data_IF_627556492470
#
_entry.id   IF_627556492470
#
_cell.length_a   1.000
_cell.length_b   1.000
_cell.length_c   1.000
_cell.angle_alpha   90.00
_cell.angle_beta   90.00
_cell.angle_gamma   90.00
#
_symmetry.space_group_name_H-M   'P 1'
#
loop_
_entity.id
_entity.type
_entity.pdbx_description
1 polymer ?
#
# COMPACT_ATOMS: atom_id res chain seq x y z
N UNK A 1 -42.58 33.35 -52.95
CA UNK A 1 -43.26 33.20 -51.24
C UNK A 1 -43.44 31.50 -51.59
N UNK A 2 -42.41 31.25 -50.50
CA UNK A 2 -42.74 29.85 -49.45
C UNK A 2 -41.59 29.25 -49.38
N UNK A 3 -41.47 29.68 -48.15
CA UNK A 3 -40.16 29.29 -46.72
C UNK A 3 -40.20 28.34 -46.54
N UNK A 4 -39.41 27.08 -47.03
CA UNK A 4 -39.25 25.61 -46.22
C UNK A 4 -38.36 25.60 -45.20
N UNK A 5 -38.36 25.74 -43.79
CA UNK A 5 -38.38 25.75 -42.44
C UNK A 5 -37.76 23.77 -42.22
N UNK A 6 -37.15 23.67 -41.31
CA UNK A 6 -36.97 21.98 -40.71
C UNK A 6 -36.58 21.25 -41.50
N UNK A 7 -34.72 20.51 -40.92
CA UNK A 7 -34.39 19.47 -40.80
C UNK A 7 -33.22 19.18 -40.25
N UNK A 8 -33.60 19.57 -39.11
CA UNK A 8 -32.56 18.96 -37.90
C UNK A 8 -32.62 17.69 -37.99
N UNK A 9 -32.20 16.68 -38.68
CA UNK A 9 -32.60 15.53 -38.13
C UNK A 9 -31.53 14.85 -37.17
N UNK A 10 -31.72 15.22 -36.11
CA UNK A 10 -30.49 14.62 -34.71
C UNK A 10 -30.82 13.51 -34.53
N UNK A 11 -30.55 12.74 -35.18
CA UNK A 11 -30.30 11.32 -34.83
C UNK A 11 -28.93 11.19 -34.38
N UNK A 12 -28.89 11.27 -33.00
CA UNK A 12 -27.92 10.94 -31.35
C UNK A 12 -28.90 9.85 -31.14
N UNK A 13 -28.33 8.75 -31.80
CA UNK A 13 -28.67 7.06 -31.19
C UNK A 13 -28.34 7.39 -29.94
N UNK A 14 -29.00 7.37 -28.65
CA UNK A 14 -28.25 7.02 -27.70
C UNK A 14 -27.85 5.27 -27.37
N UNK A 15 -26.62 4.99 -27.58
CA UNK A 15 -26.18 3.78 -27.32
C UNK A 15 -26.49 4.25 -25.93
N UNK A 16 -27.16 3.15 -25.39
CA UNK A 16 -27.30 3.07 -23.97
C UNK A 16 -26.14 1.48 -23.49
N UNK A 17 -25.67 1.79 -22.76
CA UNK A 17 -24.65 0.32 -22.42
C UNK A 17 -25.95 -1.07 -22.00
N UNK A 18 -25.68 -1.98 -22.43
CA UNK A 18 -26.32 -2.69 -21.99
C UNK A 18 -26.22 -3.30 -21.10
N UNK A 19 -27.02 -3.86 -19.58
CA UNK A 19 -26.80 -4.22 -18.65
C UNK A 19 -25.64 -5.22 -18.58
N UNK A 20 -25.29 -6.04 -19.52
CA UNK A 20 -23.85 -7.18 -18.93
C UNK A 20 -22.74 -5.99 -19.61
N UNK A 21 -22.55 -4.95 -19.77
CA UNK A 21 -21.53 -3.74 -19.93
C UNK A 21 -21.61 -3.29 -18.66
N UNK A 22 -22.91 -3.18 -17.98
CA UNK A 22 -22.92 -2.32 -16.94
C UNK A 22 -22.29 -3.29 -15.29
N UNK A 23 -22.86 -4.49 -15.51
CA UNK A 23 -22.06 -5.42 -14.70
C UNK A 23 -20.42 -5.71 -15.11
N UNK A 24 -19.90 -5.98 -15.94
CA UNK A 24 -18.37 -5.53 -16.40
C UNK A 24 -17.73 -4.84 -16.08
N UNK A 25 -18.06 -3.64 -15.78
CA UNK A 25 -17.59 -2.47 -15.63
C UNK A 25 -17.45 -2.23 -14.14
N UNK A 26 -18.40 -2.67 -13.96
CA UNK A 26 -18.39 -2.72 -11.77
C UNK A 26 -17.27 -3.86 -11.51
N UNK A 27 -17.50 -5.05 -12.26
CA UNK A 27 -16.48 -5.90 -11.74
C UNK A 27 -15.07 -5.46 -11.88
N UNK A 28 -14.64 -4.80 -13.18
CA UNK A 28 -13.31 -4.51 -13.48
C UNK A 28 -12.85 -3.66 -12.57
N UNK A 29 -13.69 -2.36 -11.84
CA UNK A 29 -13.64 -1.62 -11.31
C UNK A 29 -13.13 -1.75 -9.81
N UNK A 30 -14.06 -2.49 -9.30
CA UNK A 30 -14.08 -3.26 -8.00
C UNK A 30 -12.41 -4.14 -8.20
N UNK A 31 -12.24 -5.24 -9.16
CA UNK A 31 -10.57 -5.75 -9.32
C UNK A 31 -9.45 -4.82 -9.60
N UNK A 32 -9.62 -3.69 -10.37
CA UNK A 32 -8.34 -2.71 -10.11
C UNK A 32 -8.55 -1.91 -8.73
N UNK A 33 -9.48 -1.96 -7.97
CA UNK A 33 -9.82 -1.03 -6.73
C UNK A 33 -8.95 -1.99 -5.62
N UNK A 34 -8.86 -3.41 -5.86
CA UNK A 34 -8.58 -4.13 -4.98
C UNK A 34 -7.03 -4.61 -5.71
N UNK A 35 -6.37 -4.20 -6.78
CA UNK A 35 -5.13 -4.36 -6.75
C UNK A 35 -4.74 -3.32 -6.29
N UNK A 36 -4.82 -2.01 -6.59
CA UNK A 36 -4.82 -0.65 -6.14
C UNK A 36 -4.28 -0.66 -5.07
N UNK A 37 -5.41 -1.40 -4.04
CA UNK A 37 -4.85 -1.26 -2.24
C UNK A 37 -3.90 -2.34 -1.96
N UNK A 38 -3.77 -3.37 -2.57
CA UNK A 38 -2.74 -4.59 -2.42
C UNK A 38 -1.07 -3.29 -3.27
N UNK A 39 -1.11 -2.88 -3.58
CA UNK A 39 -0.05 -2.08 -4.26
C UNK A 39 0.16 -1.72 -2.86
N UNK A 40 -0.21 -0.34 -2.57
CA UNK A 40 -0.59 0.38 -1.60
C UNK A 40 0.03 -0.43 -0.43
N UNK A 41 -0.57 -1.11 0.19
CA UNK A 41 -0.16 -2.26 1.41
C UNK A 41 1.08 -2.59 1.30
N UNK A 42 1.54 -3.51 0.32
CA UNK A 42 3.01 -3.03 -0.74
C UNK A 42 3.80 -2.31 -0.54
N UNK A 43 4.00 -0.99 -0.68
CA UNK A 43 4.71 0.24 -0.96
C UNK A 43 4.88 0.59 0.75
N UNK A 44 3.47 0.80 1.95
CA UNK A 44 3.79 0.60 3.23
C UNK A 44 4.68 0.01 3.76
N UNK A 45 4.61 -1.30 3.12
CA UNK A 45 5.24 -2.80 4.24
C UNK A 45 7.04 -2.19 3.56
N UNK A 46 6.87 -1.74 2.50
CA UNK A 46 8.39 -1.86 2.21
C UNK A 46 9.12 -0.39 2.64
N UNK A 47 8.45 0.68 2.83
CA UNK A 47 8.68 2.11 3.39
C UNK A 47 9.02 1.55 4.74
N UNK A 48 8.31 0.87 5.88
CA UNK A 48 8.17 0.79 7.33
C UNK A 48 9.27 -0.37 7.26
N UNK A 49 9.41 -1.23 6.72
CA UNK A 49 10.92 -2.36 6.62
C UNK A 49 12.32 -1.02 6.36
N UNK A 50 11.88 -0.43 5.25
CA UNK A 50 13.31 0.18 5.23
C UNK A 50 13.99 0.98 6.44
N UNK A 51 12.76 1.91 6.52
CA UNK A 51 12.40 2.90 7.68
C UNK A 51 13.33 2.58 8.90
N UNK A 52 12.70 1.34 9.13
CA UNK A 52 13.39 0.17 10.34
C UNK A 52 14.54 -0.10 10.75
N UNK A 53 15.25 -0.86 9.19
CA UNK A 53 16.48 -0.86 9.04
C UNK A 53 17.42 0.42 9.32
N UNK A 54 17.14 1.34 8.89
CA UNK A 54 18.29 2.92 8.78
C UNK A 54 18.09 3.71 10.04
N UNK A 55 17.05 3.04 10.57
CA UNK A 55 16.66 3.74 12.24
C UNK A 55 18.12 2.58 12.81
N UNK A 56 17.69 1.37 12.79
CA UNK A 56 18.68 0.18 13.57
C UNK A 56 20.38 0.74 13.00
N UNK A 57 20.52 1.20 11.70
CA UNK A 57 21.84 1.75 11.24
C UNK A 57 22.13 3.20 12.24
N UNK A 58 21.40 3.83 12.95
CA UNK A 58 21.46 4.94 13.51
C UNK A 58 21.40 6.38 12.63
N UNK A 59 20.50 6.20 11.46
CA UNK A 59 20.14 7.43 10.82
C UNK A 59 18.96 7.98 11.27
N UNK A 60 19.13 9.74 10.93
CA UNK A 60 18.24 10.20 11.70
C UNK A 60 17.42 10.35 11.11
N UNK A 61 16.24 10.49 11.14
CA UNK A 61 14.67 10.92 11.19
C UNK A 61 14.57 11.29 9.45
N UNK A 62 15.57 12.81 9.64
CA UNK A 62 15.48 13.61 8.28
C UNK A 62 16.45 12.56 6.72
N UNK A 63 17.41 11.89 7.76
CA UNK A 63 18.05 11.27 6.56
C UNK A 63 16.91 9.98 5.79
N UNK A 64 16.41 9.18 6.79
CA UNK A 64 15.56 8.21 6.91
C UNK A 64 14.32 8.44 5.84
N UNK A 65 13.94 9.49 5.69
CA UNK A 65 12.69 10.49 4.83
C UNK A 65 13.30 10.57 3.62
N UNK A 66 14.58 11.08 3.50
CA UNK A 66 15.12 11.18 2.29
C UNK A 66 15.11 10.21 1.48
N UNK A 67 16.08 8.86 2.52
CA UNK A 67 16.26 8.01 2.27
C UNK A 67 15.18 7.02 1.25
N UNK A 68 14.18 6.85 1.64
CA UNK A 68 12.69 6.07 1.65
C UNK A 68 11.94 7.28 0.76
N UNK A 69 12.07 8.24 0.41
CA UNK A 69 11.31 8.86 -0.62
C UNK A 69 12.41 8.50 -1.84
N UNK A 70 13.48 8.70 -1.44
CA UNK A 70 14.92 8.27 -2.80
C UNK A 70 14.24 6.83 -3.39
N UNK A 71 14.45 5.85 -2.52
CA UNK A 71 13.64 4.59 -2.98
C UNK A 71 12.31 4.26 -3.82
N UNK A 72 11.30 5.28 -3.14
CA UNK A 72 9.78 4.71 -3.54
C UNK A 72 9.50 5.43 -4.49
N UNK A 73 9.57 7.26 -4.69
CA UNK A 73 9.30 7.62 -5.38
C UNK A 73 10.47 7.67 -6.51
N UNK A 74 11.83 7.81 -6.13
CA UNK A 74 12.55 8.09 -7.52
C UNK A 74 13.10 6.31 -7.78
N UNK A 75 12.67 5.94 -6.95
CA UNK A 75 12.97 3.80 -7.83
C UNK A 75 14.56 3.69 -7.57
N UNK A 76 15.19 4.31 -6.56
CA UNK A 76 16.70 4.66 -6.19
C UNK A 76 16.82 2.80 -5.47
N UNK A 77 18.12 2.62 -5.78
CA UNK A 77 18.33 0.96 -5.45
C UNK A 77 18.64 1.49 -3.66
N UNK A 78 18.17 0.19 -3.18
CA UNK A 78 17.83 0.64 -1.46
C UNK A 78 19.46 0.63 -0.75
N UNK A 79 19.97 1.71 -0.04
CA UNK A 79 21.70 1.17 0.68
C UNK A 79 21.58 -0.05 1.14
N UNK A 80 20.42 -0.90 1.28
CA UNK A 80 20.35 -1.99 2.39
C UNK A 80 20.59 -2.97 1.15
N UNK A 81 20.99 -4.28 1.44
CA UNK A 81 20.63 -5.44 0.54
C UNK A 81 19.07 -6.09 0.64
N UNK A 82 18.98 -6.31 -0.88
CA UNK A 82 17.06 -7.17 -1.40
C UNK A 82 16.54 -7.79 -0.29
N UNK A 83 17.71 -9.11 0.00
CA UNK A 83 17.30 -10.27 0.63
C UNK A 83 16.91 -9.99 2.35
N UNK A 84 17.64 -9.15 2.39
CA UNK A 84 17.78 -8.66 4.01
C UNK A 84 16.32 -7.71 4.17
N UNK A 85 16.18 -6.65 3.37
CA UNK A 85 14.91 -5.78 3.20
C UNK A 85 13.85 -6.83 3.02
N UNK A 86 13.85 -7.96 2.40
CA UNK A 86 12.51 -8.70 2.19
C UNK A 86 12.12 -9.47 3.24
N UNK A 87 13.75 -9.82 3.75
CA UNK A 87 12.69 -11.09 5.27
C UNK A 87 12.53 -10.03 6.14
N UNK A 88 12.87 -8.48 5.86
CA UNK A 88 12.32 -7.50 7.28
C UNK A 88 11.01 -7.24 6.95
N UNK A 89 10.49 -7.06 5.61
CA UNK A 89 8.99 -7.00 5.31
C UNK A 89 8.08 -8.35 5.69
N UNK A 90 8.35 -9.05 5.73
CA UNK A 90 7.60 -10.05 6.46
C UNK A 90 7.15 -10.22 7.94
N UNK A 91 8.25 -9.64 8.39
CA UNK A 91 8.50 -9.43 10.30
C UNK A 91 7.89 -8.49 10.88
N UNK A 92 7.57 -6.70 9.97
CA UNK A 92 6.92 -6.02 9.91
C UNK A 92 5.39 -6.11 9.83
N UNK A 93 5.21 -7.75 8.78
CA UNK A 93 3.26 -7.81 8.47
C UNK A 93 3.15 -8.53 9.76
N UNK A 94 3.96 -9.65 10.68
CA UNK A 94 3.73 -10.30 10.83
C UNK A 94 3.45 -9.67 12.52
N UNK A 95 4.52 -8.55 12.64
CA UNK A 95 4.37 -7.27 14.13
C UNK A 95 2.77 -6.95 13.83
N UNK A 96 2.59 -6.06 12.84
CA UNK A 96 0.83 -5.76 12.46
C UNK A 96 0.03 -6.32 12.97
N UNK A 97 -0.11 -7.96 12.04
CA UNK A 97 -0.59 -8.56 12.88
C UNK A 97 -0.69 -8.91 14.02
N UNK A 98 0.19 -8.94 14.46
CA UNK A 98 -0.26 -9.38 16.13
C UNK A 98 -0.19 -8.21 16.88
N UNK A 99 0.13 -7.01 16.53
CA UNK A 99 -0.60 -5.77 17.36
C UNK A 99 -2.38 -5.85 17.15
N UNK A 100 -2.60 -6.13 15.78
CA UNK A 100 -3.79 -5.87 15.33
C UNK A 100 -4.77 -6.85 16.19
N UNK A 101 -4.59 -8.26 16.60
CA UNK A 101 -4.92 -9.44 16.70
C UNK A 101 -5.00 -9.20 18.52
N UNK A 102 -3.66 -9.23 19.27
CA UNK A 102 -3.48 -9.24 21.12
C UNK A 102 -2.95 -8.24 21.32
N UNK A 103 -3.44 -7.01 20.45
CA UNK A 103 -3.50 -5.56 21.28
C UNK A 103 -2.19 -5.09 21.73
N UNK A 104 -1.80 -3.86 22.29
CA UNK A 104 -0.01 -3.72 22.53
C UNK A 104 0.70 -4.01 23.89
N UNK A 105 -0.33 -4.48 24.49
CA UNK A 105 -0.35 -5.02 26.17
C UNK A 105 0.20 -6.35 25.92
N UNK A 106 1.06 -7.06 24.59
CA UNK A 106 1.80 -7.76 24.95
C UNK A 106 3.35 -7.76 24.63
N UNK A 107 3.93 -6.29 24.50
CA UNK A 107 5.39 -5.84 24.27
C UNK A 107 5.80 -6.07 25.91
N UNK A 108 4.87 -6.02 27.10
CA UNK A 108 5.60 -5.74 28.41
C UNK A 108 5.49 -7.08 28.73
N UNK A 109 4.96 -8.42 28.24
CA UNK A 109 4.92 -9.92 28.58
C UNK A 109 6.75 -10.23 28.78
N UNK A 110 7.41 -9.99 27.50
CA UNK A 110 8.96 -10.26 26.80
C UNK A 110 9.73 -9.60 28.00
N UNK A 111 9.57 -8.69 28.60
CA UNK A 111 9.87 -7.86 29.59
C UNK A 111 10.09 -8.58 31.06
N UNK A 112 9.24 -9.16 31.20
CA UNK A 112 9.44 -10.27 32.40
C UNK A 112 9.54 -11.18 32.39
N UNK A 113 10.08 -11.57 31.04
CA UNK A 113 10.66 -12.99 30.84
C UNK A 113 12.35 -13.20 30.83
N UNK A 114 12.59 -11.75 30.53
CA UNK A 114 14.30 -11.20 30.72
C UNK A 114 14.49 -11.01 31.45
N UNK A 115 13.52 -10.55 32.83
CA UNK A 115 13.61 -10.42 33.63
C UNK A 115 14.17 -11.32 35.00
N UNK A 116 13.59 -12.55 34.23
CA UNK A 116 13.96 -13.77 35.12
C UNK A 116 15.14 -14.53 34.65
N UNK A 117 15.53 -14.20 33.83
CA UNK A 117 16.86 -14.79 33.57
C UNK A 117 18.24 -14.13 33.90
N UNK A 118 17.83 -13.15 34.37
CA UNK A 118 19.36 -12.72 35.07
C UNK A 118 19.75 -12.37 36.50
N UNK A 119 18.19 -13.26 37.27
CA UNK A 119 18.59 -13.60 38.72
C UNK A 119 19.57 -14.70 39.09
N UNK A 120 20.95 -14.56 39.73
CA UNK A 120 21.81 -15.78 40.27
C UNK A 120 21.05 -16.23 41.06
#
# INVERSE_FOLDING_TARGET
MISSLSGYNANRRRTFPSFQHVNQSAFESEERHRQRLSTLRRIYYVQKAYARILLALGYSTQQIIDEVDDVVLNGAEPVVDMDFLEERIIVERLRDIRHAYYGSSYDSCTDLISRRSSSP
#
